data_IF_093921719592
#
_entry.id   IF_093921719592
#
_cell.length_a   1.000
_cell.length_b   1.000
_cell.length_c   1.000
_cell.angle_alpha   90.00
_cell.angle_beta   90.00
_cell.angle_gamma   90.00
#
_symmetry.space_group_name_H-M   'P 1'
#
loop_
_entity.id
_entity.type
_entity.pdbx_description
1 polymer ?
#
# COMPACT_ATOMS: atom_id res chain seq x y z
N UNK A 1 46.64 -21.69 31.48
CA UNK A 1 45.49 -22.62 30.11
C UNK A 1 44.43 -22.19 30.05
N UNK A 2 44.12 -22.05 29.56
CA UNK A 2 42.73 -21.54 28.92
C UNK A 2 41.29 -21.79 29.63
N UNK A 3 40.22 -21.17 30.43
CA UNK A 3 39.46 -21.74 30.80
C UNK A 3 37.77 -20.82 31.31
N UNK A 4 38.57 -19.62 30.82
CA UNK A 4 37.35 -18.32 31.08
C UNK A 4 36.93 -17.67 29.30
N UNK A 5 37.49 -18.26 28.55
CA UNK A 5 37.06 -17.95 26.74
C UNK A 5 35.72 -17.85 27.14
N UNK A 6 34.70 -19.39 26.99
CA UNK A 6 33.23 -19.51 27.36
C UNK A 6 32.54 -18.19 27.77
N UNK A 7 33.17 -17.71 28.86
CA UNK A 7 32.34 -16.92 29.41
C UNK A 7 32.34 -15.30 28.79
N UNK A 8 33.40 -15.28 28.35
CA UNK A 8 33.63 -14.57 27.00
C UNK A 8 32.57 -14.19 25.83
N UNK A 9 32.62 -15.24 25.15
CA UNK A 9 31.84 -15.63 24.22
C UNK A 9 30.19 -15.52 24.60
N UNK A 10 29.74 -16.18 25.76
CA UNK A 10 28.19 -16.26 26.15
C UNK A 10 28.28 -14.68 26.55
N UNK A 11 29.20 -13.93 27.04
CA UNK A 11 28.67 -12.06 27.12
C UNK A 11 28.77 -11.55 25.99
N UNK A 12 29.47 -12.11 24.64
CA UNK A 12 29.48 -11.35 23.57
C UNK A 12 28.17 -11.79 22.57
N UNK A 13 27.79 -12.86 22.93
CA UNK A 13 26.80 -13.22 22.38
C UNK A 13 25.01 -12.67 22.76
N UNK A 14 25.49 -12.28 24.12
CA UNK A 14 24.33 -11.81 24.98
C UNK A 14 23.94 -10.36 24.51
N UNK A 15 25.16 -10.02 24.68
CA UNK A 15 25.10 -8.19 24.07
C UNK A 15 24.64 -8.04 21.95
N UNK A 16 24.84 -9.06 21.36
CA UNK A 16 24.56 -9.45 19.86
C UNK A 16 22.85 -9.16 19.90
N UNK A 17 22.73 -9.90 20.67
CA UNK A 17 21.13 -10.36 21.44
C UNK A 17 19.83 -9.11 21.20
N UNK A 18 20.66 -8.34 22.32
CA UNK A 18 20.19 -7.22 23.00
C UNK A 18 20.00 -6.02 21.69
N UNK A 19 20.88 -5.66 20.62
CA UNK A 19 20.78 -4.95 19.92
C UNK A 19 19.95 -5.13 18.45
N UNK A 20 18.94 -6.08 19.02
CA UNK A 20 18.02 -6.43 17.54
C UNK A 20 16.58 -5.45 17.86
N UNK A 21 16.91 -4.72 18.50
CA UNK A 21 15.66 -3.44 18.44
C UNK A 21 15.80 -2.74 17.12
N UNK A 22 15.13 -2.80 16.13
CA UNK A 22 15.09 -1.84 15.07
C UNK A 22 14.35 -0.99 15.63
N UNK A 23 14.02 0.26 14.20
CA UNK A 23 13.08 1.21 15.10
C UNK A 23 11.70 1.01 14.91
N UNK A 24 11.34 1.12 16.08
CA UNK A 24 9.66 1.20 16.33
C UNK A 24 9.13 2.70 16.00
N UNK A 25 8.90 2.68 14.78
CA UNK A 25 7.96 3.74 13.45
C UNK A 25 6.36 3.68 14.92
N UNK A 26 6.22 4.65 15.76
CA UNK A 26 5.30 5.18 16.05
C UNK A 26 4.26 6.09 15.40
N UNK A 27 3.67 5.87 14.56
CA UNK A 27 2.79 6.78 13.61
C UNK A 27 1.83 7.17 14.48
N UNK A 28 1.75 8.31 15.61
CA UNK A 28 1.01 8.71 16.25
C UNK A 28 -0.05 9.46 15.63
N UNK A 29 -1.44 8.51 15.00
CA UNK A 29 -2.71 9.23 14.39
C UNK A 29 -3.40 10.26 16.06
N UNK A 30 -3.51 11.12 15.63
CA UNK A 30 -3.90 12.28 17.08
C UNK A 30 -5.04 11.56 16.98
N UNK A 31 -6.01 11.43 17.78
CA UNK A 31 -7.40 11.04 17.91
C UNK A 31 -7.87 12.11 17.80
N UNK A 32 -7.69 13.62 17.97
CA UNK A 32 -7.90 14.51 17.52
C UNK A 32 -7.46 15.50 16.30
N UNK A 33 -8.58 16.18 15.84
CA UNK A 33 -8.02 17.17 14.53
C UNK A 33 -6.89 17.91 15.02
N UNK A 34 -5.55 17.93 14.54
CA UNK A 34 -4.62 18.96 13.85
C UNK A 34 -5.42 20.12 14.06
N UNK A 35 -4.90 21.24 14.46
CA UNK A 35 -5.24 22.89 14.78
C UNK A 35 -5.61 23.38 13.30
N UNK A 36 -6.13 24.40 12.98
CA UNK A 36 -6.10 24.76 11.57
C UNK A 36 -5.27 25.49 10.74
N UNK A 37 -4.19 25.98 11.98
CA UNK A 37 -2.90 26.23 11.17
C UNK A 37 -1.49 25.46 11.08
N UNK A 38 -1.95 23.93 12.23
CA UNK A 38 -0.76 22.64 11.73
C UNK A 38 -1.02 22.14 10.74
N UNK A 39 -0.24 22.94 9.55
CA UNK A 39 -0.38 22.36 8.46
C UNK A 39 0.06 20.67 8.19
N UNK A 40 -1.34 20.00 7.93
CA UNK A 40 -1.27 18.35 8.17
C UNK A 40 -1.36 17.96 6.98
N UNK A 41 -1.62 18.86 5.66
CA UNK A 41 -1.62 18.47 4.12
C UNK A 41 -0.71 18.33 3.31
N UNK A 42 0.81 17.72 4.18
CA UNK A 42 1.67 17.38 3.14
C UNK A 42 1.88 15.95 3.35
N UNK A 43 1.48 15.27 4.69
CA UNK A 43 1.96 13.95 4.85
C UNK A 43 0.49 13.26 4.38
N UNK A 44 0.06 13.27 3.02
CA UNK A 44 -0.82 12.23 3.03
C UNK A 44 -0.23 11.43 2.51
N UNK A 45 -0.71 10.09 3.69
CA UNK A 45 0.00 8.87 3.63
C UNK A 45 -1.23 8.38 2.70
N UNK A 46 -0.32 7.60 1.22
CA UNK A 46 -1.03 7.01 0.41
C UNK A 46 -1.04 5.67 1.04
N UNK A 47 -2.54 4.65 1.09
CA UNK A 47 -2.42 3.31 1.75
C UNK A 47 -2.59 2.37 0.10
N UNK A 48 -3.00 3.15 -1.01
CA UNK A 48 -3.29 2.26 -2.20
C UNK A 48 -2.62 3.29 -3.14
N UNK A 49 -2.21 2.29 -4.41
CA UNK A 49 -1.54 2.52 -5.41
C UNK A 49 -2.32 2.21 -6.67
N UNK A 50 -2.96 2.53 -7.17
CA UNK A 50 -3.52 2.06 -8.53
C UNK A 50 -2.78 2.25 -9.82
N UNK A 51 -2.66 0.90 -10.73
CA UNK A 51 -2.62 0.90 -11.83
C UNK A 51 -3.65 0.42 -12.59
N UNK A 52 -4.05 1.60 -12.94
CA UNK A 52 -5.29 1.71 -13.83
C UNK A 52 -5.44 0.73 -15.44
N UNK A 53 -4.01 0.68 -15.85
CA UNK A 53 -3.89 -0.30 -17.45
C UNK A 53 -4.47 -1.72 -16.76
N UNK A 54 -4.02 -2.38 -15.49
CA UNK A 54 -4.19 -3.58 -15.30
C UNK A 54 -5.40 -3.41 -14.20
N UNK A 55 -5.97 -2.63 -13.64
CA UNK A 55 -7.12 -2.58 -12.29
C UNK A 55 -6.34 -3.39 -11.12
N UNK A 56 -5.03 -3.16 -11.12
CA UNK A 56 -4.25 -3.14 -9.84
C UNK A 56 -4.74 -2.64 -8.78
N UNK A 57 -4.27 -2.78 -7.74
CA UNK A 57 -4.31 -2.16 -6.74
C UNK A 57 -2.85 -2.49 -6.02
N UNK A 58 -2.28 -1.99 -5.31
CA UNK A 58 -0.84 -2.51 -4.71
C UNK A 58 -1.11 -1.43 -2.89
N UNK A 59 -1.39 -2.04 -2.15
CA UNK A 59 -1.28 -2.13 -0.17
C UNK A 59 -0.12 -1.32 0.27
N UNK A 60 0.40 -0.38 -0.07
CA UNK A 60 1.88 -0.02 0.55
C UNK A 60 1.52 -0.66 2.45
N UNK A 61 0.43 -0.85 3.16
CA UNK A 61 0.84 -0.94 4.67
C UNK A 61 0.86 -2.32 4.68
N UNK A 62 0.36 -3.40 3.75
CA UNK A 62 0.49 -4.49 4.18
C UNK A 62 1.11 -4.84 2.84
N UNK A 63 1.80 -4.54 1.63
CA UNK A 63 2.71 -5.15 0.80
C UNK A 63 2.33 -6.44 0.01
N UNK A 64 0.55 -6.02 -0.40
CA UNK A 64 -0.13 -7.01 -0.60
C UNK A 64 -0.68 -6.09 -2.47
N UNK A 65 -1.06 -7.25 -3.25
CA UNK A 65 -1.68 -6.74 -4.56
C UNK A 65 -3.41 -7.08 -4.12
N UNK A 66 -3.73 -5.88 -5.21
CA UNK A 66 -5.51 -6.43 -5.06
C UNK A 66 -6.24 -6.60 -6.27
N UNK A 67 -6.84 -7.23 -6.34
CA UNK A 67 -6.70 -7.51 -8.47
C UNK A 67 -8.07 -7.97 -8.44
N UNK A 68 -9.29 -7.55 -9.13
CA UNK A 68 -10.69 -8.54 -9.58
C UNK A 68 -10.56 -9.45 -10.37
N UNK A 69 -10.99 -10.69 -9.39
CA UNK A 69 -11.38 -11.76 -10.41
C UNK A 69 -12.71 -12.06 -10.05
N UNK A 70 -13.33 -12.30 -11.19
CA UNK A 70 -14.49 -12.51 -11.29
C UNK A 70 -16.12 -11.60 -10.64
N UNK A 71 -15.37 -10.54 -10.87
CA UNK A 71 -16.10 -9.61 -9.42
C UNK A 71 -15.93 -9.42 -8.21
N UNK A 72 -14.73 -10.26 -7.74
CA UNK A 72 -14.89 -10.34 -6.48
C UNK A 72 -13.08 -9.64 -6.36
N UNK A 73 -12.71 -8.89 -5.51
CA UNK A 73 -11.87 -8.33 -5.42
C UNK A 73 -10.74 -9.54 -4.28
N UNK A 74 -9.76 -9.71 -4.76
CA UNK A 74 -8.84 -10.61 -5.08
C UNK A 74 -7.08 -9.98 -3.53
N UNK A 75 -7.01 -10.30 -2.29
CA UNK A 75 -5.68 -9.90 -2.03
C UNK A 75 -4.87 -10.78 -2.11
N UNK A 76 -3.29 -10.85 -2.43
CA UNK A 76 -2.33 -11.42 -2.78
C UNK A 76 -1.48 -11.11 -2.58
N UNK A 77 0.01 -11.71 -2.03
CA UNK A 77 1.42 -10.87 -1.54
C UNK A 77 2.11 -11.23 -3.05
N UNK A 78 1.56 -11.96 -4.16
CA UNK A 78 2.06 -12.09 -5.17
C UNK A 78 0.97 -12.33 -6.19
N UNK A 79 1.14 -11.99 -7.59
CA UNK A 79 0.45 -11.54 -8.06
C UNK A 79 0.42 -13.04 -9.45
N UNK A 80 -0.83 -13.48 -9.68
CA UNK A 80 -0.84 -14.77 -10.29
C UNK A 80 -0.07 -14.81 -11.30
N UNK A 81 0.18 -16.05 -12.24
CA UNK A 81 0.81 -16.06 -13.11
C UNK A 81 0.78 -15.46 -14.59
N UNK A 82 -1.09 -15.40 -14.73
CA UNK A 82 -0.91 -14.48 -16.07
C UNK A 82 -0.91 -12.60 -15.72
N UNK A 83 -0.11 -12.38 -14.51
CA UNK A 83 0.00 -10.77 -14.90
C UNK A 83 1.89 -11.20 -14.93
N UNK A 84 2.12 -12.05 -15.05
CA UNK A 84 3.85 -12.41 -14.99
C UNK A 84 4.13 -11.75 -16.05
N UNK A 85 3.92 -11.08 -17.32
CA UNK A 85 4.42 -10.39 -18.15
C UNK A 85 4.41 -9.07 -18.24
N UNK A 86 3.67 -8.25 -16.79
CA UNK A 86 3.46 -6.78 -16.55
C UNK A 86 4.58 -6.66 -15.64
N UNK A 87 5.52 -5.27 -16.24
CA UNK A 87 6.65 -4.96 -15.40
C UNK A 87 6.13 -3.43 -14.82
N UNK A 88 5.59 -3.69 -13.36
CA UNK A 88 4.63 -2.69 -12.32
C UNK A 88 5.53 -1.67 -12.21
N UNK A 89 6.88 -1.79 -12.27
CA UNK A 89 7.93 -0.69 -12.09
C UNK A 89 8.36 0.22 -13.17
N UNK A 90 8.10 0.10 -14.28
CA UNK A 90 7.70 1.01 -15.38
C UNK A 90 6.62 1.05 -15.89
N UNK A 91 5.24 0.62 -15.15
CA UNK A 91 3.69 1.25 -15.47
C UNK A 91 3.49 2.32 -14.84
N UNK A 92 2.40 2.85 -15.71
CA UNK A 92 1.65 4.30 -14.78
C UNK A 92 1.27 3.65 -13.90
N UNK A 93 1.00 4.62 -12.60
CA UNK A 93 0.48 4.19 -11.75
C UNK A 93 -0.10 5.97 -10.84
N UNK A 94 -1.52 6.23 -10.37
CA UNK A 94 -2.25 6.80 -9.49
C UNK A 94 -2.06 6.50 -8.35
N UNK A 95 -1.83 7.27 -6.90
CA UNK A 95 -2.11 7.37 -5.79
C UNK A 95 -3.66 7.39 -5.58
N UNK A 96 -4.15 6.47 -4.48
CA UNK A 96 -5.28 6.81 -4.08
C UNK A 96 -5.52 7.72 -2.60
N UNK A 97 -5.72 8.53 -3.00
CA UNK A 97 -6.12 10.09 -1.80
C UNK A 97 -7.06 9.36 -1.36
N UNK A 98 -6.68 10.31 -0.03
CA UNK A 98 -7.77 10.11 1.17
C UNK A 98 -8.75 8.66 1.05
N UNK A 99 -8.22 7.60 0.69
CA UNK A 99 -9.33 6.63 1.02
C UNK A 99 -8.05 5.47 1.77
N UNK A 100 -8.74 5.09 3.16
CA UNK A 100 -7.61 4.20 4.21
C UNK A 100 -8.76 3.04 4.77
N UNK A 101 -10.19 2.66 4.05
CA UNK A 101 -10.97 1.58 3.90
C UNK A 101 -9.84 0.52 3.83
N UNK A 102 -10.04 -0.80 4.08
CA UNK A 102 -10.14 -2.24 3.91
C UNK A 102 -10.74 -2.60 2.69
N UNK A 103 -11.96 -2.31 2.58
CA UNK A 103 -12.68 -2.40 1.13
C UNK A 103 -12.61 -2.06 -0.23
N UNK A 104 -11.44 -2.17 -0.42
CA UNK A 104 -10.94 -1.19 -1.82
C UNK A 104 -12.02 -0.93 -3.18
N UNK A 105 -13.28 -2.03 -3.00
CA UNK A 105 -14.57 -2.29 -3.97
C UNK A 105 -15.30 -0.74 -4.16
N UNK A 106 -15.20 -0.13 -2.74
CA UNK A 106 -16.24 1.35 -2.69
C UNK A 106 -15.61 1.96 -3.54
N UNK A 107 -13.75 1.98 -3.41
CA UNK A 107 -13.48 3.28 -4.05
C UNK A 107 -13.18 3.02 -5.59
N UNK A 108 -12.89 1.37 -6.14
CA UNK A 108 -13.34 1.65 -7.48
C UNK A 108 -14.40 2.09 -8.40
N UNK A 109 -15.88 1.18 -7.35
CA UNK A 109 -17.15 1.46 -7.83
C UNK A 109 -17.54 3.18 -8.07
N UNK A 110 -17.16 4.10 -6.91
CA UNK A 110 -16.90 5.55 -6.79
C UNK A 110 -16.45 6.13 -7.94
N UNK A 111 -15.19 6.10 -7.81
CA UNK A 111 -14.45 6.63 -8.43
C UNK A 111 -13.82 6.28 -10.10
N UNK A 112 -13.43 4.80 -9.89
CA UNK A 112 -12.96 4.01 -11.58
C UNK A 112 -13.96 4.00 -12.33
N UNK A 113 -15.08 3.19 -12.15
CA UNK A 113 -16.56 2.57 -12.56
C UNK A 113 -17.14 3.97 -13.15
N UNK A 114 -17.58 5.13 -12.46
CA UNK A 114 -18.08 6.47 -12.81
C UNK A 114 -17.30 6.97 -13.40
N UNK A 115 -16.26 7.30 -13.20
CA UNK A 115 -15.85 7.95 -14.48
C UNK A 115 -15.58 7.48 -15.69
N UNK A 116 -15.15 5.79 -16.01
CA UNK A 116 -15.64 5.13 -17.20
C UNK A 116 -17.02 5.67 -17.63
N UNK A 117 -18.05 5.51 -17.28
CA UNK A 117 -19.44 5.65 -17.67
C UNK A 117 -19.82 6.96 -18.19
N UNK A 118 -19.02 8.25 -17.62
CA UNK A 118 -19.02 9.21 -17.32
C UNK A 118 -18.58 10.07 -19.02
N UNK A 119 -17.43 8.90 -19.49
CA UNK A 119 -16.55 9.23 -20.40
C UNK A 119 -17.38 8.74 -21.98
N UNK A 120 -18.06 7.37 -21.60
CA UNK A 120 -18.65 6.37 -22.81
C UNK A 120 -20.21 7.51 -22.88
N UNK A 121 -20.63 7.83 -22.13
CA UNK A 121 -21.92 8.67 -22.67
C UNK A 121 -21.54 9.93 -23.08
N UNK A 122 -20.50 10.59 -22.96
CA UNK A 122 -19.92 12.18 -23.51
C UNK A 122 -19.33 11.92 -24.82
N UNK A 123 -19.00 10.68 -25.10
CA UNK A 123 -18.44 9.92 -26.49
C UNK A 123 -19.51 9.47 -27.61
N UNK A 124 -20.95 9.17 -26.62
CA UNK A 124 -21.94 9.05 -27.60
C UNK A 124 -22.76 10.60 -27.70
N UNK A 125 -22.92 11.29 -26.72
CA UNK A 125 -23.51 12.51 -27.44
C UNK A 125 -22.47 13.44 -28.58
N UNK A 126 -21.49 13.09 -28.26
CA UNK A 126 -20.80 14.04 -29.77
C UNK A 126 -20.60 13.44 -30.79
N UNK A 127 -20.93 12.24 -31.15
CA UNK A 127 -21.60 11.66 -31.91
C UNK A 127 -22.54 11.52 -33.30
N UNK A 128 -23.78 12.28 -32.17
CA UNK A 128 -25.41 12.31 -32.68
C UNK A 128 -24.88 14.21 -32.59
#
# INVERSE_FOLDING_TARGET
MMKNNKFFILLLIATLVATSCGPVVFSSRPNNAPPPWFYPNRLEMVRYVYFPEYSIYFDLTMNNYLYLNNGVWVRVNVLPPQYRHINLNRSRYVRVKNYRSENIRDYHNKNVRNNSSKRSSNTIRRRN
#
